data_IF_216970976261
#
_entry.id   IF_216970976261
#
_cell.length_a   1.000
_cell.length_b   1.000
_cell.length_c   1.000
_cell.angle_alpha   90.00
_cell.angle_beta   90.00
_cell.angle_gamma   90.00
#
_symmetry.space_group_name_H-M   'P 1'
#
loop_
_entity.id
_entity.type
_entity.pdbx_description
1 polymer ?
#
# COMPACT_ATOMS: atom_id res chain seq x y z
N UNK A 1 25.98 11.58 -17.64
CA UNK A 1 25.23 10.64 -16.30
C UNK A 1 25.52 11.32 -15.29
N UNK A 2 24.54 11.82 -14.87
CA UNK A 2 24.52 12.73 -13.76
C UNK A 2 24.99 11.85 -12.24
N UNK A 3 25.69 12.41 -11.18
CA UNK A 3 26.28 11.72 -10.28
C UNK A 3 25.22 11.31 -9.12
N UNK A 4 25.35 9.54 -8.50
CA UNK A 4 24.25 9.24 -7.79
C UNK A 4 23.94 10.24 -6.54
N UNK A 5 24.52 11.27 -6.38
CA UNK A 5 24.49 12.00 -5.00
C UNK A 5 23.15 12.85 -5.69
N UNK A 6 23.22 13.72 -6.98
CA UNK A 6 22.32 14.48 -7.29
C UNK A 6 20.55 13.62 -7.09
N UNK A 7 20.60 12.59 -7.75
CA UNK A 7 19.09 12.20 -7.09
C UNK A 7 18.74 11.90 -5.77
N UNK A 8 20.15 11.23 -5.23
CA UNK A 8 19.75 11.61 -3.46
C UNK A 8 19.20 12.95 -2.91
N UNK A 9 19.96 14.01 -3.07
CA UNK A 9 19.36 15.13 -3.42
C UNK A 9 17.88 15.89 -3.70
N UNK A 10 17.77 15.06 -4.44
CA UNK A 10 15.97 15.65 -5.11
C UNK A 10 15.34 15.09 -4.54
N UNK A 11 15.57 13.54 -3.91
CA UNK A 11 14.73 12.59 -3.39
C UNK A 11 14.30 13.08 -1.82
N UNK A 12 15.77 13.55 -0.95
CA UNK A 12 15.15 14.29 0.13
C UNK A 12 14.48 15.75 -0.10
N UNK A 13 14.18 16.16 -0.75
CA UNK A 13 13.09 17.10 -1.13
C UNK A 13 11.15 16.73 -1.50
N UNK A 14 11.11 15.40 -1.66
CA UNK A 14 10.00 14.89 -2.56
C UNK A 14 9.21 13.61 -2.13
N UNK A 15 9.51 13.39 -0.87
CA UNK A 15 9.03 12.05 0.19
C UNK A 15 7.58 12.70 0.65
N UNK A 16 6.85 11.97 0.48
CA UNK A 16 5.42 12.08 1.37
C UNK A 16 4.73 11.69 2.03
N UNK A 17 5.61 10.30 2.48
CA UNK A 17 5.68 9.60 3.84
C UNK A 17 7.07 8.52 3.92
N UNK A 18 7.67 8.95 4.59
CA UNK A 18 8.82 8.55 5.46
C UNK A 18 8.68 8.05 6.95
N UNK A 19 8.74 6.48 7.10
CA UNK A 19 9.20 6.00 7.97
C UNK A 19 11.06 5.71 8.63
N UNK A 20 11.45 5.96 9.61
CA UNK A 20 12.70 5.35 10.19
C UNK A 20 12.82 4.99 11.55
N UNK A 21 13.09 3.33 11.34
CA UNK A 21 13.58 2.70 12.01
C UNK A 21 12.26 2.51 13.48
N UNK A 22 11.20 2.39 12.84
CA UNK A 22 9.69 2.07 13.58
C UNK A 22 9.46 1.09 14.24
N UNK A 23 9.32 0.99 15.57
CA UNK A 23 9.21 0.18 16.38
C UNK A 23 7.87 0.54 17.48
N UNK A 24 7.20 -1.03 17.65
CA UNK A 24 6.06 -0.66 18.51
C UNK A 24 5.71 -2.20 18.92
N UNK A 25 5.52 -2.47 20.51
CA UNK A 25 4.89 -3.76 20.71
C UNK A 25 3.81 -3.41 20.98
N UNK A 26 3.43 -4.48 20.78
CA UNK A 26 1.65 -5.08 21.04
C UNK A 26 1.49 -6.26 22.02
N UNK A 27 0.57 -6.63 22.38
CA UNK A 27 0.97 -7.77 23.64
C UNK A 27 0.91 -8.54 23.03
N UNK A 28 0.71 -8.90 21.74
CA UNK A 28 1.26 -10.40 20.57
C UNK A 28 2.02 -10.02 19.65
N UNK A 29 2.21 -9.05 19.67
CA UNK A 29 2.35 -8.67 17.77
C UNK A 29 3.71 -7.65 18.34
N UNK A 30 4.58 -7.51 17.59
CA UNK A 30 5.88 -6.63 16.86
C UNK A 30 6.44 -6.01 16.17
N UNK A 31 6.20 -4.33 15.51
CA UNK A 31 6.86 -3.86 14.02
C UNK A 31 8.10 -3.63 14.99
N UNK A 32 9.03 -4.41 14.34
CA UNK A 32 9.80 -4.12 14.86
C UNK A 32 11.50 -3.33 13.51
N UNK A 33 11.60 -2.13 14.00
CA UNK A 33 12.57 -1.79 12.34
C UNK A 33 12.04 -1.55 11.64
N UNK A 34 10.58 -1.16 11.30
CA UNK A 34 10.18 -0.76 9.66
C UNK A 34 10.63 0.70 9.31
N UNK A 35 11.01 0.58 8.37
CA UNK A 35 11.55 1.76 7.51
C UNK A 35 11.69 1.70 6.05
N UNK A 36 10.40 2.75 5.63
CA UNK A 36 10.34 2.91 4.10
C UNK A 36 9.93 4.26 3.68
N UNK A 37 9.88 4.81 2.46
CA UNK A 37 9.62 6.27 2.00
C UNK A 37 8.52 6.13 0.96
N UNK A 38 7.66 6.50 0.11
CA UNK A 38 6.66 6.65 -0.73
C UNK A 38 7.13 8.29 -0.92
N UNK A 39 7.77 8.34 -2.49
CA UNK A 39 7.59 9.52 -2.65
C UNK A 39 6.63 10.16 -3.48
N UNK A 40 6.38 11.64 -3.62
CA UNK A 40 5.29 12.44 -4.26
C UNK A 40 5.19 12.34 -5.66
N UNK A 41 3.87 12.01 -5.83
CA UNK A 41 3.27 11.79 -7.22
C UNK A 41 3.18 10.05 -7.64
N UNK A 42 3.35 9.18 -6.41
CA UNK A 42 3.03 7.70 -6.66
C UNK A 42 1.78 7.04 -5.45
N UNK A 43 2.10 5.54 -6.03
CA UNK A 43 1.27 4.73 -5.52
C UNK A 43 1.97 3.79 -5.33
N UNK A 44 2.27 3.87 -3.38
CA UNK A 44 2.90 2.31 -2.73
C UNK A 44 1.65 1.59 -2.68
N UNK A 45 1.80 -0.03 -2.65
CA UNK A 45 1.20 -1.01 -2.02
C UNK A 45 1.89 -1.41 -0.74
N UNK A 46 1.37 -1.29 0.25
CA UNK A 46 1.87 -1.69 1.81
C UNK A 46 1.08 -3.64 1.72
N UNK A 47 1.74 -4.46 1.21
CA UNK A 47 1.51 -5.64 1.67
C UNK A 47 1.87 -6.62 2.50
N UNK A 48 1.03 -8.14 2.53
CA UNK A 48 1.92 -8.66 3.56
C UNK A 48 0.66 -10.26 3.87
N UNK A 49 0.57 -10.68 4.68
CA UNK A 49 -0.14 -11.54 5.20
C UNK A 49 -1.06 -10.91 6.67
N UNK A 50 -2.29 -11.63 6.57
CA UNK A 50 -2.89 -10.92 7.79
C UNK A 50 -2.35 -11.41 8.93
N UNK A 51 -1.75 -10.32 9.71
CA UNK A 51 -1.24 -10.30 11.07
C UNK A 51 0.05 -9.33 10.74
N UNK A 52 0.19 -9.09 9.43
CA UNK A 52 1.56 -8.99 8.91
C UNK A 52 2.07 -7.36 9.65
N UNK A 53 1.57 -6.53 10.00
CA UNK A 53 1.41 -5.10 10.72
C UNK A 53 0.71 -3.80 9.73
N UNK A 54 0.34 -4.72 8.70
CA UNK A 54 -0.14 -3.17 7.89
C UNK A 54 -0.62 -2.49 8.89
N UNK A 55 -2.21 -2.62 9.05
CA UNK A 55 -2.79 -1.74 9.63
C UNK A 55 -2.68 -0.72 11.12
N UNK A 56 -1.64 -1.46 11.91
CA UNK A 56 -0.37 -1.13 12.71
C UNK A 56 0.22 -0.04 11.82
N UNK A 57 0.53 -0.23 11.24
CA UNK A 57 1.70 0.76 10.66
C UNK A 57 1.01 1.66 10.13
N UNK A 58 -0.22 1.45 10.00
CA UNK A 58 -1.16 2.84 9.17
C UNK A 58 -1.24 3.51 10.38
N UNK A 59 -1.88 3.00 11.46
CA UNK A 59 -2.45 3.00 12.52
C UNK A 59 -1.08 4.48 13.41
N UNK A 60 -0.27 3.70 13.17
CA UNK A 60 1.00 4.80 13.74
C UNK A 60 1.26 5.55 12.83
N UNK A 61 1.16 5.59 11.46
CA UNK A 61 1.09 7.18 10.70
C UNK A 61 0.16 7.64 10.95
N UNK A 62 -0.99 7.64 11.15
CA UNK A 62 -2.15 8.52 11.56
C UNK A 62 -1.95 8.89 12.85
N UNK A 63 -1.32 8.74 13.84
CA UNK A 63 -1.48 8.90 14.89
C UNK A 63 -2.04 8.67 16.18
N UNK A 64 -2.62 7.32 15.71
CA UNK A 64 -3.43 6.75 16.38
C UNK A 64 -2.87 5.71 17.15
N UNK A 65 -1.36 5.73 17.35
CA UNK A 65 -1.37 4.97 18.30
C UNK A 65 0.43 5.55 18.12
N UNK A 66 0.74 5.34 19.61
CA UNK A 66 2.37 5.60 20.01
C UNK A 66 3.18 4.73 19.03
N UNK A 67 4.44 5.57 18.53
CA UNK A 67 5.99 4.83 18.50
C UNK A 67 6.51 4.65 19.62
N UNK A 68 7.48 3.69 19.84
CA UNK A 68 8.35 3.42 20.93
C UNK A 68 9.71 3.63 20.27
N UNK A 69 9.80 4.03 19.24
CA UNK A 69 11.30 4.24 18.61
C UNK A 69 10.68 4.88 17.15
N UNK A 70 11.71 5.42 16.55
CA UNK A 70 11.88 5.78 15.46
C UNK A 70 11.55 6.93 14.82
N UNK A 71 10.99 7.63 13.90
CA UNK A 71 10.38 8.43 13.40
C UNK A 71 9.47 8.29 12.05
N UNK A 72 8.51 9.33 12.80
CA UNK A 72 7.43 9.19 11.36
C UNK A 72 7.60 10.51 10.94
N UNK A 73 7.78 10.79 9.30
CA UNK A 73 7.54 12.26 8.69
C UNK A 73 6.22 11.92 7.63
N UNK A 74 5.44 12.83 7.15
CA UNK A 74 4.19 13.06 6.56
C UNK A 74 4.38 14.13 6.06
N UNK A 75 4.54 14.25 4.33
CA UNK A 75 4.49 15.16 3.98
C UNK A 75 5.51 16.57 4.27
N UNK A 76 6.64 15.79 5.07
CA UNK A 76 8.08 16.32 4.99
C UNK A 76 8.01 17.18 6.31
N UNK A 77 6.80 16.91 7.44
CA UNK A 77 7.00 17.36 8.52
C UNK A 77 6.66 16.00 9.46
N UNK A 78 7.16 16.20 10.64
CA UNK A 78 7.00 15.96 11.79
C UNK A 78 5.96 15.26 12.44
N UNK A 79 5.04 14.34 12.07
CA UNK A 79 3.77 14.17 12.58
C UNK A 79 3.56 14.71 13.94
N UNK A 80 3.86 14.59 15.15
CA UNK A 80 3.85 15.09 16.34
C UNK A 80 3.83 16.56 16.52
N UNK A 81 4.60 17.19 16.13
CA UNK A 81 4.85 18.48 16.56
C UNK A 81 3.94 19.01 14.93
N UNK A 82 3.24 18.78 13.90
CA UNK A 82 2.47 19.04 12.62
C UNK A 82 1.10 18.42 12.89
N UNK A 83 0.79 17.44 14.00
CA UNK A 83 -0.77 16.78 13.59
C UNK A 83 -2.03 17.95 12.90
N UNK A 84 -2.24 18.66 13.11
CA UNK A 84 -3.24 19.93 12.95
C UNK A 84 -3.22 19.76 11.25
N UNK A 85 -1.56 20.29 10.91
CA UNK A 85 -1.73 20.55 9.64
C UNK A 85 -1.45 19.71 8.96
N UNK A 86 -1.07 18.18 9.25
CA UNK A 86 -1.05 17.32 8.69
C UNK A 86 -2.26 16.04 8.09
N UNK A 87 -3.27 16.20 9.00
CA UNK A 87 -5.18 16.29 9.11
C UNK A 87 -5.61 17.10 8.06
N UNK A 88 -4.95 17.83 7.75
CA UNK A 88 -6.06 18.99 6.87
C UNK A 88 -5.42 18.63 5.62
N UNK A 89 -4.23 17.86 5.11
CA UNK A 89 -3.65 17.16 3.65
C UNK A 89 -3.48 15.90 3.68
N UNK A 90 -4.54 15.26 4.35
CA UNK A 90 -4.19 13.75 4.30
C UNK A 90 -6.02 13.08 4.02
N UNK A 91 -6.07 12.22 3.51
CA UNK A 91 -7.34 11.44 3.10
C UNK A 91 -7.35 9.68 3.78
N UNK A 92 -8.26 9.55 4.31
CA UNK A 92 -7.88 8.33 5.14
C UNK A 92 -9.21 7.49 4.52
N UNK A 93 -9.22 6.02 4.31
CA UNK A 93 -9.95 5.44 4.01
C UNK A 93 -9.68 3.87 4.77
N UNK A 94 -10.35 3.16 5.64
CA UNK A 94 -10.46 2.40 6.24
C UNK A 94 -11.29 1.38 5.43
N UNK A 95 -11.41 0.03 6.28
CA UNK A 95 -11.81 -1.29 5.66
C UNK A 95 -13.79 -1.01 6.47
N UNK A 96 -13.71 -0.02 7.33
CA UNK A 96 -14.62 -0.20 7.87
C UNK A 96 -15.33 1.60 8.22
N UNK A 97 -16.57 1.95 7.70
CA UNK A 97 -17.04 3.69 7.72
C UNK A 97 -17.04 3.92 9.38
N UNK A 98 -16.45 5.26 9.38
CA UNK A 98 -16.12 5.70 10.75
C UNK A 98 -17.24 7.27 10.89
N UNK A 99 -18.33 7.29 10.07
CA UNK A 99 -19.63 7.96 10.14
C UNK A 99 -20.92 7.67 10.51
N UNK A 100 -21.40 8.36 11.09
CA UNK A 100 -22.51 8.08 12.14
C UNK A 100 -23.77 7.50 10.98
N UNK A 101 -23.51 6.54 11.03
CA UNK A 101 -24.94 5.59 10.85
C UNK A 101 -25.90 6.09 10.46
N UNK A 102 -26.99 6.42 11.24
CA UNK A 102 -28.01 7.51 11.08
C UNK A 102 -27.99 8.49 10.68
N UNK A 103 -26.80 9.16 10.17
CA UNK A 103 -26.80 10.58 9.27
C UNK A 103 -27.03 10.39 8.13
N UNK A 104 -27.29 11.44 7.13
CA UNK A 104 -27.43 11.05 5.71
C UNK A 104 -26.26 11.53 5.27
N UNK A 105 -25.82 11.54 4.17
CA UNK A 105 -24.73 12.14 3.42
C UNK A 105 -24.56 13.57 3.49
N UNK A 106 -25.41 14.45 3.08
CA UNK A 106 -25.81 15.89 3.42
C UNK A 106 -25.21 16.44 4.95
N UNK A 107 -25.92 15.41 6.06
CA UNK A 107 -25.41 15.76 7.42
C UNK A 107 -24.19 15.53 7.46
N UNK A 108 -23.19 14.58 6.90
CA UNK A 108 -21.87 14.03 7.23
C UNK A 108 -21.19 15.44 6.39
N UNK A 109 -21.57 15.47 4.94
CA UNK A 109 -20.73 17.13 4.40
C UNK A 109 -21.06 17.70 5.28
N UNK A 110 -21.99 18.29 6.05
CA UNK A 110 -22.01 19.34 6.92
C UNK A 110 -21.50 19.16 7.72
N UNK A 111 -20.78 18.15 8.84
CA UNK A 111 -20.09 17.92 10.12
C UNK A 111 -18.72 18.15 9.42
N UNK A 112 -18.11 17.35 8.43
CA UNK A 112 -17.22 17.76 7.99
C UNK A 112 -16.48 18.58 6.89
N UNK A 113 -17.36 19.72 6.76
CA UNK A 113 -16.79 20.88 6.25
C UNK A 113 -16.91 22.11 6.86
N UNK A 114 -17.06 21.62 8.73
CA UNK A 114 -16.28 22.71 10.04
C UNK A 114 -15.10 21.89 9.89
N UNK A 115 -14.48 20.95 9.60
CA UNK A 115 -13.42 20.39 10.10
C UNK A 115 -11.90 20.67 9.01
N UNK A 116 -12.12 20.91 8.37
CA UNK A 116 -11.13 21.01 6.65
C UNK A 116 -11.57 22.16 6.43
N UNK A 117 -10.06 23.24 6.15
CA UNK A 117 -9.95 24.57 6.04
C UNK A 117 -10.51 24.67 4.42
N UNK A 118 -10.10 23.79 3.95
CA UNK A 118 -10.07 24.03 1.89
C UNK A 118 -11.34 22.93 1.73
N UNK A 119 -12.06 22.58 2.72
CA UNK A 119 -13.56 21.80 1.98
C UNK A 119 -14.23 22.66 1.23
N UNK A 120 -14.75 21.82 -0.01
CA UNK A 120 -15.02 22.50 -0.98
C UNK A 120 -16.56 21.69 -1.14
N UNK A 121 -17.49 22.04 -1.19
CA UNK A 121 -19.22 21.56 -0.96
C UNK A 121 -19.23 21.58 -2.67
N UNK A 122 -18.89 22.58 -3.94
CA UNK A 122 -19.25 22.20 -4.99
C UNK A 122 -19.01 21.16 -5.41
N UNK A 123 -17.10 20.58 -5.05
CA UNK A 123 -16.76 19.63 -5.75
C UNK A 123 -17.03 17.84 -4.84
N UNK A 124 -17.53 18.01 -4.04
CA UNK A 124 -17.44 17.22 -3.15
C UNK A 124 -19.43 16.70 -3.63
N UNK A 125 -20.50 17.87 -3.60
CA UNK A 125 -21.46 16.97 -4.39
C UNK A 125 -21.36 16.81 -6.15
N UNK A 126 -20.21 17.78 -6.93
CA UNK A 126 -19.96 16.67 -8.10
C UNK A 126 -19.45 15.33 -8.47
N UNK A 127 -18.69 15.03 -7.23
CA UNK A 127 -18.20 13.50 -6.97
C UNK A 127 -19.22 13.00 -6.78
N UNK A 128 -19.68 13.38 -5.72
CA UNK A 128 -21.06 12.36 -5.53
C UNK A 128 -22.10 11.85 -6.76
N UNK A 129 -22.39 13.13 -7.11
CA UNK A 129 -23.04 12.89 -8.90
C UNK A 129 -22.30 11.87 -9.27
N UNK A 130 -20.83 12.20 -9.34
CA UNK A 130 -20.53 11.00 -10.58
C UNK A 130 -20.56 9.48 -9.55
N UNK A 131 -20.38 9.33 -8.48
CA UNK A 131 -20.61 7.99 -7.80
C UNK A 131 -21.63 7.47 -7.54
N UNK A 132 -22.84 8.60 -8.51
CA UNK A 132 -24.13 7.87 -8.13
C UNK A 132 -24.76 7.97 -6.84
N UNK A 133 -24.02 8.77 -5.87
CA UNK A 133 -24.34 8.97 -4.35
C UNK A 133 -25.38 9.96 -4.01
N UNK A 134 -26.55 9.84 -3.91
CA UNK A 134 -27.71 11.28 -3.58
C UNK A 134 -27.56 11.26 -1.93
N UNK A 135 -27.30 12.92 -1.87
CA UNK A 135 -27.61 13.50 -0.52
C UNK A 135 -28.29 13.07 0.49
N UNK A 136 -29.71 12.27 -0.03
CA UNK A 136 -30.52 12.35 0.86
C UNK A 136 -30.53 11.12 1.98
N UNK A 137 -29.66 10.06 1.03
CA UNK A 137 -29.27 8.39 2.00
C UNK A 137 -28.64 8.80 2.88
N UNK A 138 -29.23 7.71 4.13
CA UNK A 138 -28.44 7.37 5.29
C UNK A 138 -27.21 6.21 4.88
N UNK A 139 -26.27 6.20 6.08
CA UNK A 139 -24.88 5.98 6.05
C UNK A 139 -24.81 4.57 6.14
N UNK A 140 -26.06 3.97 6.92
CA UNK A 140 -26.54 2.80 6.95
C UNK A 140 -27.28 1.75 6.01
N UNK A 141 -27.43 2.20 4.93
CA UNK A 141 -28.24 2.29 3.45
C UNK A 141 -27.27 2.45 2.43
N UNK A 142 -25.78 2.24 2.82
CA UNK A 142 -25.05 2.61 2.16
C UNK A 142 -24.19 0.76 1.98
N UNK A 143 -23.89 0.35 0.59
CA UNK A 143 -23.31 -1.26 0.52
C UNK A 143 -22.20 -0.31 0.75
N UNK A 144 -21.26 -1.50 0.70
CA UNK A 144 -19.59 -1.36 0.81
C UNK A 144 -18.79 -0.43 -0.07
N UNK A 145 -19.03 -0.62 -1.08
CA UNK A 145 -18.82 0.23 -1.99
C UNK A 145 -18.59 1.43 -2.09
N UNK A 146 -20.14 2.17 -1.99
CA UNK A 146 -21.07 3.10 -1.52
C UNK A 146 -20.04 3.71 -0.60
N UNK A 147 -19.85 3.25 1.07
CA UNK A 147 -19.51 3.42 1.40
C UNK A 147 -17.76 4.11 1.02
N UNK A 148 -17.46 3.54 0.49
CA UNK A 148 -15.47 3.56 0.18
C UNK A 148 -15.46 4.73 -0.82
N UNK A 149 -16.70 4.81 -1.93
CA UNK A 149 -16.50 6.12 -2.45
C UNK A 149 -17.11 7.26 -1.87
N UNK A 150 -17.83 7.25 -0.80
CA UNK A 150 -17.92 8.28 -0.10
C UNK A 150 -16.90 9.04 1.06
N UNK A 151 -16.10 7.91 1.05
CA UNK A 151 -15.01 8.31 2.04
C UNK A 151 -14.05 8.83 1.07
N UNK A 152 -13.90 8.42 -0.44
CA UNK A 152 -12.64 9.26 -1.22
C UNK A 152 -13.45 10.68 -1.09
N UNK A 153 -14.87 10.41 -1.86
CA UNK A 153 -15.31 11.81 -2.28
C UNK A 153 -15.21 13.00 -0.81
N UNK A 154 -14.72 12.69 0.74
CA UNK A 154 -14.98 13.25 1.45
C UNK A 154 -12.73 13.83 1.44
N UNK A 155 -12.48 12.67 1.37
CA UNK A 155 -11.24 13.11 1.27
C UNK A 155 -10.64 14.28 -0.16
N UNK A 156 -10.95 14.08 -1.26
CA UNK A 156 -10.42 14.64 -3.09
C UNK A 156 -11.03 15.95 -2.45
N UNK A 157 -12.58 16.05 -1.12
CA UNK A 157 -13.25 17.24 -1.77
C UNK A 157 -12.29 18.48 -0.67
N UNK A 158 -12.26 18.13 0.42
CA UNK A 158 -10.93 18.73 1.28
C UNK A 158 -9.16 19.01 0.99
N UNK A 159 -9.14 18.50 -0.40
CA UNK A 159 -7.94 18.79 -1.12
C UNK A 159 -6.52 17.55 -0.71
N UNK A 160 -7.03 16.55 -0.05
CA UNK A 160 -6.21 15.67 -0.11
C UNK A 160 -5.13 15.62 -0.84
N UNK A 161 -3.45 15.67 -0.21
CA UNK A 161 -2.10 15.79 -0.92
C UNK A 161 -1.98 13.81 -1.17
N UNK A 162 -1.92 13.25 0.02
CA UNK A 162 -1.58 12.16 0.64
C UNK A 162 -2.85 11.48 0.84
N UNK A 163 -3.14 10.49 0.24
CA UNK A 163 -4.24 9.05 0.28
C UNK A 163 -3.72 7.98 1.34
N UNK A 164 -4.54 7.86 2.53
CA UNK A 164 -4.05 6.38 3.24
C UNK A 164 -5.22 5.51 3.80
N UNK A 165 -5.35 4.28 2.83
CA UNK A 165 -6.32 3.47 2.70
C UNK A 165 -5.60 1.88 3.64
N UNK A 166 -6.44 1.64 4.31
CA UNK A 166 -6.55 0.03 5.08
C UNK A 166 -7.63 -0.63 4.15
N UNK A 167 -6.74 -1.90 3.44
CA UNK A 167 -7.79 -2.57 2.40
C UNK A 167 -8.42 -2.38 1.76
N UNK A 168 -8.38 -1.38 0.87
CA UNK A 168 -9.64 -0.75 0.51
C UNK A 168 -10.63 -1.71 -0.30
N UNK A 169 -10.13 -2.49 -1.09
CA UNK A 169 -10.88 -3.23 -2.60
C UNK A 169 -11.61 -4.49 -1.71
N UNK A 170 -10.79 -4.94 -0.42
CA UNK A 170 -11.45 -6.15 0.42
C UNK A 170 -12.98 -6.30 0.13
N UNK A 171 -13.47 -7.15 -0.23
CA UNK A 171 -14.87 -7.23 -0.10
C UNK A 171 -15.80 -6.46 -1.63
N UNK A 172 -15.26 -6.06 -2.30
CA UNK A 172 -15.86 -4.84 -3.40
C UNK A 172 -15.77 -6.75 -4.53
N UNK A 173 -17.00 -6.16 -5.74
CA UNK A 173 -16.62 -6.79 -6.67
C UNK A 173 -16.05 -6.25 -7.53
N UNK A 174 -15.93 -7.22 -8.56
CA UNK A 174 -14.70 -7.17 -9.89
C UNK A 174 -15.00 -5.87 -10.51
N UNK A 175 -16.12 -5.50 -10.59
CA UNK A 175 -16.29 -4.09 -10.80
C UNK A 175 -15.76 -2.95 -10.52
N UNK A 176 -16.81 -2.83 -9.28
CA UNK A 176 -16.78 -1.44 -8.38
C UNK A 176 -15.27 -1.66 -7.86
N UNK A 177 -14.21 -2.62 -7.94
CA UNK A 177 -12.89 -2.57 -7.57
C UNK A 177 -12.02 -1.81 -8.75
N UNK A 178 -12.29 -2.45 -9.97
CA UNK A 178 -12.19 -1.43 -10.99
C UNK A 178 -11.89 -0.57 -11.21
N UNK A 179 -12.99 -0.17 -11.21
CA UNK A 179 -13.57 1.60 -10.87
C UNK A 179 -12.55 2.52 -9.86
N UNK A 180 -12.56 1.88 -8.47
CA UNK A 180 -11.97 1.99 -7.47
C UNK A 180 -10.16 2.27 -7.79
N UNK A 181 -10.16 1.84 -8.64
CA UNK A 181 -8.61 1.25 -9.39
C UNK A 181 -8.04 2.47 -9.77
N UNK A 182 -8.90 3.15 -10.77
CA UNK A 182 -8.94 3.90 -11.46
C UNK A 182 -8.97 5.32 -11.26
N UNK A 183 -9.88 5.60 -10.07
CA UNK A 183 -10.28 6.39 -9.40
C UNK A 183 -8.44 6.86 -8.76
N UNK A 184 -7.93 6.17 -8.05
CA UNK A 184 -6.92 6.35 -7.11
C UNK A 184 -5.81 6.44 -8.36
N UNK A 185 -5.49 6.11 -9.72
CA UNK A 185 -4.73 6.45 -10.60
C UNK A 185 -4.88 7.96 -11.23
N UNK A 186 -5.98 8.42 -10.92
CA UNK A 186 -6.86 9.53 -11.88
C UNK A 186 -6.52 10.54 -10.72
N UNK A 187 -6.35 10.08 -9.11
CA UNK A 187 -6.06 11.26 -8.02
C UNK A 187 -4.56 11.17 -7.80
N UNK A 188 -3.30 10.69 -8.71
CA UNK A 188 -2.40 11.18 -8.35
C UNK A 188 -1.98 11.65 -9.79
N UNK A 189 -2.52 11.88 -11.16
CA UNK A 189 -2.66 12.14 -12.59
C UNK A 189 -1.37 13.53 -12.43
N UNK A 190 -1.96 13.99 -11.78
CA UNK A 190 -1.24 15.86 -11.69
C UNK A 190 0.14 15.73 -10.85
N UNK A 191 0.69 14.78 -10.29
CA UNK A 191 1.95 14.34 -9.69
C UNK A 191 2.27 14.86 -8.64
N UNK A 192 1.55 15.65 -8.11
CA UNK A 192 1.28 16.43 -6.54
C UNK A 192 0.86 15.61 -5.23
N UNK A 193 0.26 14.78 -5.97
CA UNK A 193 -0.52 13.52 -5.02
C UNK A 193 0.14 11.98 -4.80
N UNK A 194 -0.31 12.08 -3.61
CA UNK A 194 0.63 10.19 -3.05
C UNK A 194 -0.76 9.25 -2.78
N UNK A 195 -0.48 8.27 -2.55
CA UNK A 195 -1.49 6.93 -2.39
C UNK A 195 -0.51 6.20 -1.60
N UNK A 196 -1.09 5.60 -0.48
CA UNK A 196 -0.67 4.33 0.66
C UNK A 196 -1.75 3.76 0.04
N UNK A 197 -1.86 2.42 -0.06
CA UNK A 197 -2.99 1.92 0.44
C UNK A 197 -2.32 0.16 0.86
N UNK A 198 -3.06 -0.01 1.91
CA UNK A 198 -2.49 -1.78 1.95
C UNK A 198 -3.40 -2.63 1.41
N UNK A 199 -3.38 -3.55 1.33
CA UNK A 199 -3.37 -5.11 0.55
C UNK A 199 -3.31 -6.21 1.08
N UNK A 200 -4.05 -7.32 0.79
CA UNK A 200 -3.08 -8.47 0.51
C UNK A 200 -3.96 -9.33 -1.40
N UNK A 201 -4.95 -8.57 -1.61
CA UNK A 201 -4.55 -8.55 -3.42
C UNK A 201 -4.05 -8.15 -4.18
N UNK A 202 -2.86 -9.18 -4.82
CA UNK A 202 -2.02 -8.77 -5.69
C UNK A 202 -2.19 -8.46 -7.17
N UNK A 203 -3.53 -8.97 -7.50
CA UNK A 203 -3.73 -8.11 -8.37
C UNK A 203 -3.96 -6.85 -8.95
N UNK A 204 -4.07 -6.04 -7.44
CA UNK A 204 -4.46 -4.86 -7.30
C UNK A 204 -3.25 -4.12 -7.31
N UNK A 205 -2.03 -4.59 -6.66
CA UNK A 205 -0.79 -4.23 -6.60
C UNK A 205 -0.11 -4.33 -8.37
N UNK A 206 -0.20 -5.04 -9.16
CA UNK A 206 0.22 -4.93 -10.33
C UNK A 206 -0.17 -4.25 -11.38
N UNK A 207 -2.03 -3.90 -11.05
CA UNK A 207 -2.39 -2.34 -11.58
C UNK A 207 -2.06 -0.99 -11.37
N UNK A 208 -1.75 -0.94 -10.57
CA UNK A 208 -1.28 0.77 -10.01
C UNK A 208 -0.35 1.17 -9.26
N UNK A 209 0.12 0.00 -8.52
CA UNK A 209 1.53 0.13 -7.95
C UNK A 209 2.92 0.67 -8.14
N UNK A 210 3.74 2.03 -8.07
CA UNK A 210 4.35 2.20 -8.66
C UNK A 210 5.62 1.69 -7.80
N UNK A 211 5.62 1.62 -6.48
CA UNK A 211 6.02 1.31 -5.11
C UNK A 211 5.96 0.48 -4.17
N UNK A 212 5.94 -0.61 -4.00
CA UNK A 212 5.87 -1.60 -2.75
C UNK A 212 6.50 -2.27 -1.98
N UNK A 213 5.82 -2.43 -0.36
CA UNK A 213 6.52 -2.72 0.93
C UNK A 213 5.99 -4.03 1.12
N UNK A 214 6.71 -4.55 1.71
CA UNK A 214 6.34 -5.91 1.92
C UNK A 214 6.69 -6.08 3.48
N UNK A 215 5.63 -6.22 4.22
CA UNK A 215 5.56 -6.60 5.36
C UNK A 215 5.30 -8.04 5.68
N UNK A 216 6.34 -9.23 6.50
CA UNK A 216 5.97 -10.08 7.10
C UNK A 216 6.87 -9.91 8.53
N UNK A 217 5.39 -10.65 9.71
CA UNK A 217 5.71 -11.04 11.32
C UNK A 217 5.94 -9.55 11.90
N UNK A 218 5.82 -8.21 11.43
CA UNK A 218 6.00 -6.91 12.14
C UNK A 218 7.22 -6.45 11.22
N UNK A 219 7.94 -7.10 9.98
CA UNK A 219 9.28 -6.49 9.56
C UNK A 219 9.35 -6.28 8.24
N UNK A 220 9.91 -5.33 7.65
CA UNK A 220 9.90 -4.87 6.28
C UNK A 220 10.75 -6.04 5.33
N UNK A 221 10.61 -6.84 4.24
CA UNK A 221 11.44 -8.01 4.21
C UNK A 221 11.77 -7.05 2.31
N UNK A 222 10.71 -6.48 1.65
CA UNK A 222 11.67 -5.51 0.53
C UNK A 222 10.31 -4.09 0.78
N UNK A 223 11.14 -3.01 0.57
CA UNK A 223 10.76 -1.91 0.35
C UNK A 223 11.55 -1.41 -1.52
N UNK A 224 10.69 -0.83 -2.37
CA UNK A 224 11.68 0.01 -3.33
C UNK A 224 10.39 -0.35 -4.60
N UNK A 225 10.72 0.28 -5.51
CA UNK A 225 10.01 0.54 -6.94
C UNK A 225 9.13 -0.97 -7.30
N UNK A 226 8.63 -1.28 -7.97
CA UNK A 226 7.69 -2.48 -8.50
C UNK A 226 8.51 -2.85 -9.35
N UNK A 227 9.45 -2.34 -10.69
CA UNK A 227 10.00 -2.77 -11.65
C UNK A 227 10.87 -3.60 -11.17
N UNK A 228 11.68 -2.77 -10.20
CA UNK A 228 13.07 -3.50 -9.74
C UNK A 228 12.60 -4.85 -9.10
N UNK A 229 11.68 -5.01 -8.45
CA UNK A 229 10.94 -6.15 -7.89
C UNK A 229 10.72 -7.31 -8.37
N UNK A 230 10.29 -6.71 -10.07
CA UNK A 230 9.80 -7.97 -10.76
C UNK A 230 11.09 -8.39 -11.76
N UNK A 231 11.83 -7.29 -11.95
CA UNK A 231 12.86 -7.85 -12.75
C UNK A 231 14.13 -8.45 -12.09
N UNK A 232 13.93 -8.41 -10.41
CA UNK A 232 14.81 -9.25 -9.41
C UNK A 232 14.98 -10.39 -9.56
N UNK A 233 14.01 -11.27 -10.14
CA UNK A 233 14.26 -12.85 -10.03
C UNK A 233 13.50 -13.38 -11.28
N UNK A 234 13.73 -14.56 -11.36
CA UNK A 234 13.38 -15.52 -12.38
C UNK A 234 12.62 -16.61 -11.33
N UNK A 235 11.21 -17.16 -12.10
CA UNK A 235 10.67 -18.36 -11.31
C UNK A 235 11.24 -19.68 -11.99
N UNK A 236 12.36 -20.36 -11.15
CA UNK A 236 12.71 -21.34 -11.97
C UNK A 236 11.90 -22.46 -11.96
N UNK A 237 11.85 -23.18 -12.66
CA UNK A 237 11.05 -24.62 -12.41
C UNK A 237 11.56 -26.44 -13.23
N UNK A 238 11.69 -27.17 -12.37
CA UNK A 238 12.53 -28.09 -12.85
C UNK A 238 11.46 -30.01 -12.22
N UNK A 239 12.39 -30.51 -12.73
CA UNK A 239 11.70 -31.88 -12.05
C UNK A 239 12.64 -32.38 -10.95
N UNK A 240 11.74 -32.98 -9.94
CA UNK A 240 11.88 -33.21 -9.07
C UNK A 240 13.77 -33.80 -8.74
N UNK A 241 14.22 -34.84 -9.61
CA UNK A 241 15.61 -35.14 -10.02
C UNK A 241 16.76 -33.88 -10.43
N UNK A 242 15.81 -33.06 -10.84
CA UNK A 242 17.17 -31.54 -11.18
C UNK A 242 17.30 -30.81 -10.17
N UNK A 243 16.55 -31.32 -8.50
CA UNK A 243 16.80 -30.22 -7.60
C UNK A 243 18.32 -30.42 -6.85
N UNK A 244 19.51 -30.06 -7.75
CA UNK A 244 20.16 -30.00 -6.95
C UNK A 244 20.99 -29.59 -5.85
N UNK A 245 21.96 -29.95 -4.65
CA UNK A 245 22.29 -29.28 -3.49
C UNK A 245 22.83 -27.68 -3.86
N UNK A 246 23.34 -27.56 -5.21
CA UNK A 246 23.95 -26.06 -5.47
C UNK A 246 22.55 -25.30 -6.02
N UNK A 247 22.14 -25.90 -6.50
CA UNK A 247 20.53 -24.88 -6.97
C UNK A 247 20.06 -24.40 -5.47
N UNK A 248 19.65 -25.82 -5.10
CA UNK A 248 18.45 -25.35 -3.46
C UNK A 248 19.77 -24.24 -2.36
N UNK A 249 20.93 -23.98 -2.34
CA UNK A 249 21.21 -22.91 -2.28
C UNK A 249 20.91 -21.80 -2.85
N UNK A 250 20.97 -21.38 -3.89
CA UNK A 250 20.50 -20.13 -4.94
C UNK A 250 19.20 -20.09 -5.18
N UNK A 251 18.08 -20.77 -4.91
CA UNK A 251 17.10 -21.03 -5.11
C UNK A 251 15.97 -20.41 -3.51
N UNK A 252 15.29 -19.39 -3.91
CA UNK A 252 14.65 -18.73 -2.50
C UNK A 252 13.48 -19.47 -2.74
N UNK A 253 12.54 -19.98 -1.06
CA UNK A 253 11.30 -20.03 -1.15
C UNK A 253 10.81 -21.63 -2.45
N UNK A 254 11.60 -22.40 -1.91
CA UNK A 254 11.25 -23.92 -2.84
C UNK A 254 10.26 -24.09 -2.23
N UNK A 255 9.26 -24.74 -3.44
CA UNK A 255 8.01 -25.60 -3.57
C UNK A 255 8.35 -27.07 -4.13
N UNK A 256 8.01 -27.64 -3.93
CA UNK A 256 8.28 -28.84 -3.96
C UNK A 256 7.44 -29.74 -3.90
N UNK A 257 6.72 -30.50 -5.31
CA UNK A 257 5.77 -31.56 -5.70
C UNK A 257 6.04 -32.62 -6.04
N UNK A 258 5.07 -33.88 -6.20
CA UNK A 258 5.51 -34.77 -6.51
C UNK A 258 6.00 -35.03 -8.10
N UNK A 259 5.77 -34.20 -9.11
CA UNK A 259 5.75 -33.76 -10.45
C UNK A 259 7.32 -32.83 -10.71
N UNK A 260 7.04 -31.98 -9.42
CA UNK A 260 8.15 -31.50 -9.72
C UNK A 260 8.93 -30.04 -8.70
N UNK A 261 9.68 -29.20 -8.65
CA UNK A 261 9.85 -28.18 -7.83
C UNK A 261 9.72 -26.51 -8.78
N UNK A 262 9.31 -25.73 -7.88
CA UNK A 262 9.33 -24.29 -8.61
C UNK A 262 10.08 -23.33 -7.23
N UNK A 263 10.59 -22.02 -7.52
CA UNK A 263 11.47 -21.12 -6.30
C UNK A 263 11.78 -20.20 -7.23
N UNK A 264 12.45 -19.33 -6.57
CA UNK A 264 12.68 -17.78 -7.02
C UNK A 264 14.38 -17.96 -7.00
N UNK A 265 14.91 -17.44 -8.32
CA UNK A 265 16.39 -17.24 -8.50
C UNK A 265 17.00 -16.07 -8.68
N UNK A 266 17.59 -15.54 -8.57
CA UNK A 266 18.26 -14.02 -8.79
C UNK A 266 18.64 -13.64 -10.15
N UNK A 267 18.29 -12.84 -11.02
CA UNK A 267 18.28 -12.22 -12.28
C UNK A 267 19.83 -12.78 -12.47
N UNK A 268 20.70 -12.37 -11.72
CA UNK A 268 22.35 -12.50 -11.78
C UNK A 268 22.64 -13.45 -11.86
N UNK A 269 21.74 -14.44 -11.40
CA UNK A 269 22.55 -16.23 -11.58
C UNK A 269 21.77 -17.28 -12.61
N UNK A 270 20.79 -16.35 -13.00
CA UNK A 270 20.14 -17.36 -14.26
C UNK A 270 20.55 -17.91 -15.36
N UNK A 271 21.87 -17.45 -15.50
CA UNK A 271 22.40 -17.72 -16.77
C UNK A 271 23.02 -19.24 -16.41
N UNK A 272 23.20 -19.55 -15.03
CA UNK A 272 23.71 -20.84 -14.60
C UNK A 272 23.03 -21.69 -14.78
N UNK A 273 21.55 -21.26 -15.07
CA UNK A 273 20.45 -22.21 -14.90
C UNK A 273 19.77 -22.33 -15.92
N UNK A 274 20.60 -22.42 -17.43
CA UNK A 274 20.11 -22.33 -18.94
C UNK A 274 18.95 -23.75 -19.23
N UNK A 275 19.57 -24.88 -18.33
CA UNK A 275 19.03 -26.22 -18.71
C UNK A 275 17.72 -26.33 -17.82
N UNK A 276 17.11 -25.32 -17.03
CA UNK A 276 15.80 -25.17 -16.56
C UNK A 276 14.95 -24.20 -17.10
N UNK A 277 13.38 -24.23 -16.86
CA UNK A 277 12.52 -23.50 -16.89
C UNK A 277 12.77 -22.22 -16.26
N UNK A 278 12.65 -21.18 -16.94
CA UNK A 278 12.99 -20.04 -16.02
C UNK A 278 11.52 -19.19 -16.53
N UNK A 279 10.91 -18.80 -16.16
CA UNK A 279 9.74 -17.79 -16.44
C UNK A 279 9.59 -16.46 -15.69
N UNK A 280 8.81 -15.34 -15.81
CA UNK A 280 8.73 -13.79 -15.14
C UNK A 280 8.20 -14.68 -13.69
N UNK A 281 8.45 -13.84 -12.76
CA UNK A 281 7.46 -14.11 -11.66
C UNK A 281 6.54 -13.79 -11.50
N UNK A 282 5.35 -13.93 -10.97
CA UNK A 282 4.17 -12.77 -10.34
C UNK A 282 4.25 -12.06 -9.04
N UNK A 283 3.89 -11.82 -8.80
CA UNK A 283 4.10 -10.57 -7.45
C UNK A 283 3.81 -12.16 -6.45
N UNK A 284 2.90 -12.88 -6.74
CA UNK A 284 2.45 -14.00 -5.69
C UNK A 284 3.40 -14.69 -5.29
N UNK A 285 4.10 -15.35 -6.66
CA UNK A 285 5.56 -15.88 -6.74
C UNK A 285 6.48 -15.52 -5.82
N UNK A 286 6.48 -14.24 -5.78
CA UNK A 286 7.51 -13.52 -4.87
C UNK A 286 7.54 -13.71 -3.39
N UNK A 287 6.31 -12.98 -3.46
CA UNK A 287 5.99 -12.92 -2.19
C UNK A 287 4.97 -14.42 -1.43
N UNK A 288 4.97 -15.50 -1.88
CA UNK A 288 4.94 -16.73 -1.48
C UNK A 288 5.97 -17.27 -0.97
N UNK A 289 7.51 -17.27 -2.34
CA UNK A 289 8.80 -17.70 -2.05
C UNK A 289 9.63 -16.76 -0.63
N UNK A 290 9.44 -15.46 -0.64
CA UNK A 290 9.91 -14.69 0.00
C UNK A 290 9.61 -15.10 1.79
N UNK A 291 8.14 -15.50 1.82
CA UNK A 291 7.52 -16.03 3.36
C UNK A 291 8.09 -17.00 3.76
N UNK A 292 8.61 -17.66 2.93
CA UNK A 292 8.85 -18.92 3.29
C UNK A 292 10.58 -19.24 3.59
N UNK A 293 10.79 -17.90 3.44
CA UNK A 293 12.75 -17.71 3.90
C UNK A 293 12.65 -17.03 5.31
N UNK A 294 11.58 -16.60 5.74
CA UNK A 294 11.19 -15.59 6.82
C UNK A 294 10.43 -16.59 8.28
N UNK A 295 10.84 -17.83 7.47
CA UNK A 295 10.64 -19.14 8.78
C UNK A 295 11.45 -20.23 8.94
N UNK A 296 12.66 -19.84 8.30
CA UNK A 296 14.56 -20.41 8.50
C UNK A 296 14.63 -19.00 9.88
#
# INVERSE_FOLDING_TARGET
ALPIYYWRYQMNNNVYLKLENVKKSLANFELDNVSFSLPKGYIMGLIGSNGAGKTTTIKLILNMLDIENGNIEVLGKDYKENEKEIKQNIGVVFDSNFFVDTWTIKETEQALSVFYHEWNNEKFRLILKRFGLPLSKKINELSRGMQMKLMLACAFSHNAKLLILDEPTSGLDPATRNEFLEILQEFIQDGEKSVLFSTHITTDLERITDYITYLENGRVIYTGDMDGLMQKYYLIKGEPAKLTNELKKDILGIRSTTIGFEGLVETKLAHKYKGYILDVPTIDDIIICMSKEGKK
#
